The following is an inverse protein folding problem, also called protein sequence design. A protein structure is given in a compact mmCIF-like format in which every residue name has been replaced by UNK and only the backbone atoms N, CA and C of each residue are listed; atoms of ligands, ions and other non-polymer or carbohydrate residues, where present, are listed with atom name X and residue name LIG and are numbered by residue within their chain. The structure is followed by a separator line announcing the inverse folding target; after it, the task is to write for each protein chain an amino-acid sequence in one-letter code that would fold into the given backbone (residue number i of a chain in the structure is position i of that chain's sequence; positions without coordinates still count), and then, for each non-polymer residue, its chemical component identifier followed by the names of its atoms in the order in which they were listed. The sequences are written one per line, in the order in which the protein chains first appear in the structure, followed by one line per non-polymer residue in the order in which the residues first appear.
data_IF_108138275525
#
_entry.id   IF_108138275525
#
_cell.length_a   1.000
_cell.length_b   1.000
_cell.length_c   1.000
_cell.angle_alpha   90.00
_cell.angle_beta   90.00
_cell.angle_gamma   90.00
#
_symmetry.space_group_name_H-M   'P 1'
#
loop_
_entity.id
_entity.type
_entity.pdbx_description
1 polymer ?
#
# COMPACT_ATOMS: atom_id res chain seq x y z
N UNK A 1 -0.40 -27.11 16.24
CA UNK A 1 -0.42 -25.82 15.96
C UNK A 1 -1.59 -25.51 15.23
N UNK A 2 -2.50 -24.56 15.86
CA UNK A 2 -3.84 -24.10 14.88
C UNK A 2 -3.55 -23.28 13.95
N UNK A 3 -3.75 -23.83 12.56
CA UNK A 3 -3.22 -22.51 11.46
C UNK A 3 -3.19 -20.67 11.71
N UNK A 4 -2.48 -19.91 11.67
CA UNK A 4 -3.02 -19.00 12.04
C UNK A 4 -3.67 -18.26 11.18
N UNK A 5 -4.84 -17.22 11.22
CA UNK A 5 -5.51 -16.71 10.41
C UNK A 5 -4.72 -16.07 9.44
N UNK A 6 -4.91 -16.26 8.28
CA UNK A 6 -3.82 -15.37 7.08
C UNK A 6 -4.04 -14.03 6.48
N UNK A 7 -5.66 -14.22 6.59
CA UNK A 7 -6.45 -13.07 5.91
C UNK A 7 -6.36 -11.86 6.90
N UNK A 8 -6.03 -10.46 5.91
CA UNK A 8 -5.57 -9.61 6.93
C UNK A 8 -6.92 -9.31 7.31
N UNK A 9 -6.70 -8.17 8.70
CA UNK A 9 -7.77 -7.61 9.69
C UNK A 9 -7.34 -6.07 9.57
N UNK A 10 -8.19 -5.62 9.57
CA UNK A 10 -8.21 -3.85 9.74
C UNK A 10 -7.25 -3.56 10.94
N UNK A 11 -7.98 -4.24 12.28
CA UNK A 11 -7.66 -3.90 13.60
C UNK A 11 -6.00 -4.45 14.37
N UNK A 12 -5.50 -5.25 13.21
CA UNK A 12 -4.22 -5.88 13.21
C UNK A 12 -2.86 -5.26 12.42
N UNK A 13 -3.48 -4.65 11.04
CA UNK A 13 -2.44 -3.85 10.69
C UNK A 13 -2.11 -2.43 10.63
N UNK A 14 -1.07 -1.91 9.96
CA UNK A 14 -0.50 -0.75 9.91
C UNK A 14 -0.33 -0.85 8.59
N UNK A 15 -0.15 0.42 7.78
CA UNK A 15 0.44 0.67 6.48
C UNK A 15 1.00 1.46 6.19
N UNK A 16 2.26 0.99 5.46
CA UNK A 16 3.58 2.06 5.44
C UNK A 16 3.67 2.57 3.92
N UNK A 17 3.71 3.48 3.85
CA UNK A 17 3.59 3.94 2.22
C UNK A 17 5.01 4.82 2.32
N UNK A 18 6.17 3.81 0.68
CA UNK A 18 7.01 4.09 0.72
C UNK A 18 7.44 4.91 -0.31
N UNK A 19 7.86 6.85 -0.12
CA UNK A 19 8.42 7.27 -1.68
C UNK A 19 7.40 7.23 -2.57
N UNK A 20 5.91 7.33 -2.27
CA UNK A 20 5.26 7.51 -3.42
C UNK A 20 5.32 9.34 -4.40
N UNK A 21 6.89 9.50 -4.54
CA UNK A 21 7.20 10.80 -5.21
C UNK A 21 7.22 10.82 -6.81
N UNK A 22 6.64 11.66 -7.25
CA UNK A 22 7.04 12.20 -8.63
C UNK A 22 8.14 11.70 -9.82
N UNK A 23 9.34 12.40 -9.06
CA UNK A 23 10.43 12.25 -9.22
C UNK A 23 10.95 10.31 -9.40
N UNK A 24 10.65 9.92 -8.39
CA UNK A 24 11.08 8.41 -8.36
C UNK A 24 9.45 7.95 -9.43
N UNK A 25 8.49 7.88 -9.40
CA UNK A 25 7.75 7.57 -10.42
C UNK A 25 7.90 7.84 -11.72
N UNK A 26 9.15 8.91 -12.13
CA UNK A 26 9.64 8.82 -13.93
C UNK A 26 10.54 7.69 -13.88
N UNK A 27 11.29 7.15 -12.85
CA UNK A 27 11.87 5.75 -13.56
C UNK A 27 11.03 4.44 -12.95
N UNK A 28 9.70 4.51 -12.86
CA UNK A 28 9.12 3.24 -12.84
C UNK A 28 9.07 2.63 -14.09
N UNK A 29 9.52 1.29 -14.51
CA UNK A 29 8.99 0.81 -15.84
C UNK A 29 8.82 -0.31 -15.55
N UNK A 30 8.28 -1.09 -14.62
CA UNK A 30 8.30 -2.79 -13.95
C UNK A 30 6.67 -2.44 -14.27
N UNK A 31 5.81 -1.61 -14.31
CA UNK A 31 4.35 -1.50 -14.84
C UNK A 31 4.18 -0.12 -15.10
N UNK A 32 2.79 -0.10 -16.28
CA UNK A 32 2.88 1.45 -16.48
C UNK A 32 2.84 2.17 -15.10
N UNK A 33 3.11 2.95 -15.15
CA UNK A 33 3.24 3.83 -13.97
C UNK A 33 1.68 4.44 -13.65
N UNK A 34 1.04 5.00 -14.47
CA UNK A 34 -0.33 4.94 -14.53
C UNK A 34 -0.99 3.85 -13.30
N UNK A 35 -0.88 2.71 -13.39
CA UNK A 35 -1.94 1.69 -12.99
C UNK A 35 -1.26 1.42 -11.34
N UNK A 36 0.58 1.82 -11.36
CA UNK A 36 0.86 1.67 -9.82
C UNK A 36 0.25 2.87 -9.20
N UNK A 37 -0.19 3.98 -9.45
CA UNK A 37 -0.58 5.50 -9.00
C UNK A 37 -2.04 4.91 -8.84
N UNK A 38 -2.95 4.65 -9.85
CA UNK A 38 -4.33 4.16 -9.25
C UNK A 38 -4.13 3.22 -8.13
N UNK A 39 -3.51 1.97 -8.18
CA UNK A 39 -3.71 1.14 -7.21
C UNK A 39 -2.77 1.96 -5.51
N UNK A 40 -2.13 2.67 -5.55
CA UNK A 40 -1.67 3.63 -4.70
C UNK A 40 -2.47 4.15 -4.50
N UNK A 41 -3.46 5.27 -4.82
CA UNK A 41 -4.22 6.42 -4.40
C UNK A 41 -5.76 4.90 -3.76
N UNK A 42 -5.95 3.85 -4.36
CA UNK A 42 -7.18 2.89 -4.07
C UNK A 42 -6.72 2.28 -2.72
N UNK A 43 -4.93 1.92 -2.30
CA UNK A 43 -4.67 1.79 -1.57
C UNK A 43 -4.66 2.49 -0.20
N UNK A 44 -4.18 3.69 -0.21
CA UNK A 44 -4.58 4.72 0.47
C UNK A 44 -6.11 4.98 1.08
N UNK A 45 -6.80 5.29 0.10
CA UNK A 45 -8.14 5.28 0.59
C UNK A 45 -8.98 4.35 1.44
N UNK A 46 -8.32 2.86 0.79
CA UNK A 46 -8.74 1.79 1.72
C UNK A 46 -8.77 1.75 3.36
N UNK A 47 -6.68 1.94 3.02
CA UNK A 47 -6.51 2.40 5.00
C UNK A 47 -7.19 3.85 5.23
N UNK A 48 -7.69 4.85 4.52
CA UNK A 48 -8.48 6.27 5.19
C UNK A 48 -10.10 5.56 5.74
N UNK A 49 -10.90 4.32 4.97
CA UNK A 49 -11.92 3.72 5.11
C UNK A 49 -12.15 2.96 6.11
N UNK A 50 -11.20 1.74 6.29
CA UNK A 50 -10.78 1.05 7.51
C UNK A 50 -10.18 1.45 8.72
N UNK A 51 -9.80 2.71 8.41
CA UNK A 51 -9.28 3.96 9.83
C UNK A 51 -7.83 3.31 10.27
N UNK A 52 -7.25 2.04 10.06
CA UNK A 52 -5.81 1.76 9.62
C UNK A 52 -4.53 2.64 10.42
N UNK A 53 -3.86 2.93 10.86
CA UNK A 53 -2.47 3.74 10.94
C UNK A 53 -1.97 3.71 9.72
N UNK A 54 -1.56 4.86 9.29
CA UNK A 54 -0.64 4.87 7.97
C UNK A 54 0.26 5.41 8.45
N UNK A 55 1.62 5.37 8.28
CA UNK A 55 2.53 5.90 7.99
C UNK A 55 3.60 6.30 6.45
N UNK A 56 3.65 7.23 6.32
CA UNK A 56 4.22 7.82 4.61
C UNK A 56 5.33 8.56 4.81
N UNK A 57 6.50 7.88 3.95
CA UNK A 57 7.69 8.49 3.84
C UNK A 57 7.71 8.64 2.73
N UNK A 58 9.11 9.77 2.79
CA UNK A 58 9.32 10.35 1.74
C UNK A 58 11.39 10.62 1.88
N UNK A 59 12.01 10.63 0.16
CA UNK A 59 13.31 10.62 0.62
C UNK A 59 13.27 11.79 -0.58
N UNK A 60 14.52 12.86 -0.20
CA UNK A 60 14.95 13.70 -0.91
C UNK A 60 14.02 14.82 -1.55
N UNK A 61 13.41 14.97 -0.90
CA UNK A 61 11.84 16.01 -1.59
C UNK A 61 12.10 17.35 -2.28
N UNK A 62 13.12 17.97 -1.38
CA UNK A 62 13.16 19.11 -2.00
C UNK A 62 14.84 19.48 -3.11
N UNK A 63 15.08 17.91 -3.61
CA UNK A 63 16.09 17.76 -4.48
C UNK A 63 15.50 17.42 -5.76
N UNK A 64 15.35 15.57 -5.77
CA UNK A 64 14.74 15.48 -6.74
C UNK A 64 13.86 14.49 -7.19
N UNK A 65 13.11 14.23 -6.29
CA UNK A 65 12.07 13.08 -5.50
C UNK A 65 10.58 14.08 -5.59
N UNK A 66 10.60 15.45 -5.09
CA UNK A 66 9.62 15.93 -4.80
C UNK A 66 8.88 15.52 -3.69
N UNK A 67 7.84 16.34 -3.64
CA UNK A 67 6.59 15.89 -2.32
C UNK A 67 5.93 14.49 -2.65
N UNK A 68 4.89 13.98 -1.77
CA UNK A 68 4.01 12.91 -1.90
C UNK A 68 3.07 13.17 -2.86
N UNK A 69 3.19 12.37 -3.90
CA UNK A 69 1.67 12.57 -4.76
C UNK A 69 0.34 12.75 -4.52
N UNK A 70 0.02 13.68 -5.14
CA UNK A 70 -1.29 14.41 -4.75
C UNK A 70 -2.49 13.60 -4.65
N UNK A 71 -2.67 12.83 -5.12
CA UNK A 71 -3.77 11.95 -5.18
C UNK A 71 -3.94 10.84 -3.89
N UNK A 72 -2.41 10.69 -3.29
CA UNK A 72 -2.08 9.68 -2.46
C UNK A 72 -2.26 10.47 -0.82
N UNK A 73 -2.03 12.05 -0.79
CA UNK A 73 -1.94 12.95 0.10
C UNK A 73 -3.47 13.31 0.49
N UNK A 74 -4.07 13.41 -1.13
CA UNK A 74 -5.98 13.85 -0.98
C UNK A 74 -6.59 12.57 -0.12
N UNK A 75 -5.86 11.25 -0.38
CA UNK A 75 -6.96 10.68 0.22
C UNK A 75 -6.34 10.22 1.56
N UNK A 76 -4.81 10.99 1.91
CA UNK A 76 -4.72 10.28 3.48
C UNK A 76 -4.33 12.58 4.08
N UNK A 77 -5.37 13.39 4.20
CA UNK A 77 -5.08 14.53 4.46
C UNK A 77 -4.47 14.41 6.03
N UNK A 78 -4.60 13.68 6.87
CA UNK A 78 -3.86 14.10 8.15
C UNK A 78 -2.54 13.53 8.10
N UNK A 79 -2.29 12.57 7.27
CA UNK A 79 -1.07 11.84 7.14
C UNK A 79 0.13 12.62 6.64
N UNK A 80 0.70 13.36 7.74
CA UNK A 80 2.30 13.97 7.41
C UNK A 80 3.75 13.50 7.01
N UNK A 81 4.00 12.94 5.61
CA UNK A 81 4.89 12.14 5.52
C UNK A 81 6.37 12.67 6.17
N UNK A 82 7.22 11.30 6.87
CA UNK A 82 8.44 11.63 7.18
C UNK A 82 9.69 11.76 6.28
N UNK A 83 10.19 12.57 6.21
CA UNK A 83 11.26 13.03 5.17
C UNK A 83 12.05 12.46 5.96
N UNK A 84 13.16 11.54 5.06
CA UNK A 84 14.52 10.85 5.76
C UNK A 84 15.30 10.56 4.56
N UNK A 85 16.42 10.81 5.30
CA UNK A 85 18.23 10.61 4.59
C UNK A 85 18.45 9.03 4.53
N UNK A 86 17.86 8.38 4.92
CA UNK A 86 18.27 6.85 4.93
C UNK A 86 17.30 6.09 3.66
N UNK A 87 18.18 5.20 2.47
CA UNK A 87 17.36 4.36 1.66
C UNK A 87 16.42 3.56 2.52
N UNK A 88 17.12 2.86 3.88
CA UNK A 88 16.07 2.19 4.55
C UNK A 88 15.22 3.18 5.48
N UNK A 89 14.07 2.83 5.31
CA UNK A 89 13.17 3.62 5.69
C UNK A 89 13.15 2.56 7.55
N UNK A 90 14.00 1.86 7.87
CA UNK A 90 13.74 1.38 9.05
C UNK A 90 15.28 1.57 9.74
N UNK A 91 15.91 2.37 9.19
CA UNK A 91 16.80 3.31 9.82
C UNK A 91 16.83 4.74 10.19
N UNK A 92 15.68 4.89 10.11
CA UNK A 92 15.32 6.01 10.34
C UNK A 92 14.29 6.21 11.35
N UNK A 93 14.77 6.44 12.89
CA UNK A 93 14.69 6.57 13.98
C UNK A 93 12.71 7.22 14.25
N UNK A 94 12.52 8.06 13.72
CA UNK A 94 11.42 8.82 13.28
C UNK A 94 10.22 7.93 12.55
N UNK A 95 10.82 7.20 11.21
CA UNK A 95 9.81 6.88 10.35
C UNK A 95 9.77 5.19 11.12
N UNK A 96 10.85 4.78 11.67
CA UNK A 96 10.34 3.60 12.43
C UNK A 96 10.04 3.30 14.01
N UNK A 97 10.17 4.48 14.37
CA UNK A 97 9.28 4.49 15.85
C UNK A 97 8.09 4.91 15.75
N UNK A 98 7.15 5.47 14.62
CA UNK A 98 6.21 5.81 14.16
C UNK A 98 5.29 4.36 14.11
N UNK A 99 5.70 3.75 13.02
CA UNK A 99 5.62 2.20 12.73
C UNK A 99 5.40 1.32 13.90
N UNK A 100 6.25 1.03 14.83
CA UNK A 100 6.15 0.39 16.35
C UNK A 100 4.92 0.86 17.16
N UNK A 101 5.01 2.95 17.10
CA UNK A 101 3.80 3.25 17.79
C UNK A 101 2.35 2.81 17.24
N UNK A 102 2.31 2.68 16.20
CA UNK A 102 1.17 1.67 15.93
C UNK A 102 0.78 0.68 16.78
N UNK A 103 1.22 0.24 17.27
CA UNK A 103 1.04 -1.32 17.72
C UNK A 103 0.12 -2.55 17.48
N UNK A 104 0.92 -2.40 15.77
CA UNK A 104 0.15 -3.48 14.88
C UNK A 104 1.07 -4.94 14.42
N UNK A 105 0.50 -5.74 14.65
CA UNK A 105 1.74 -6.80 14.10
C UNK A 105 1.75 -7.45 13.02
N UNK A 106 1.55 -6.87 11.84
CA UNK A 106 0.92 -7.00 10.29
C UNK A 106 1.31 -5.76 9.90
N UNK A 107 2.50 -5.79 9.11
CA UNK A 107 2.81 -4.24 8.58
C UNK A 107 2.15 -4.72 6.42
N UNK A 108 1.46 -3.77 6.01
CA UNK A 108 0.91 -3.33 4.96
C UNK A 108 1.84 -2.54 4.40
N UNK A 109 2.87 -3.05 2.82
CA UNK A 109 3.90 -2.07 2.44
C UNK A 109 3.95 -2.13 0.89
N UNK A 110 3.58 -0.31 0.56
CA UNK A 110 3.71 -0.25 -1.00
C UNK A 110 4.67 1.07 -1.29
N UNK A 111 5.11 1.31 -2.22
CA UNK A 111 5.83 2.55 -3.04
C UNK A 111 6.95 2.18 -3.80
N UNK A 112 8.09 3.53 -4.09
CA UNK A 112 8.55 3.42 -4.83
C UNK A 112 10.13 3.03 -4.15
N UNK A 113 11.33 2.72 -4.73
CA UNK A 113 11.32 1.54 -5.84
C UNK A 113 11.36 0.16 -4.91
N UNK A 114 11.09 -0.25 -5.64
CA UNK A 114 10.99 -2.23 -4.91
C UNK A 114 11.72 -2.33 -4.72
N UNK A 115 13.14 -2.52 -5.29
CA UNK A 115 14.33 -2.56 -5.33
C UNK A 115 15.04 -2.32 -4.15
N UNK A 116 14.89 -0.95 -3.21
CA UNK A 116 15.30 -0.82 -2.66
C UNK A 116 14.89 -0.13 -1.49
N UNK A 117 13.87 1.31 -1.56
CA UNK A 117 13.44 2.16 -0.79
C UNK A 117 12.01 0.84 -0.49
N UNK A 118 11.54 -0.04 -0.86
CA UNK A 118 10.39 -0.96 -0.22
C UNK A 118 11.19 -2.44 0.02
N UNK A 119 12.23 -2.80 -0.64
CA UNK A 119 12.75 -4.13 -0.37
C UNK A 119 13.63 -3.68 1.25
N UNK A 120 14.58 -2.84 1.57
CA UNK A 120 15.32 -2.94 2.88
C UNK A 120 14.23 -3.06 4.18
N UNK A 121 13.25 -2.17 4.20
CA UNK A 121 12.50 -1.68 5.21
C UNK A 121 11.50 -3.55 5.46
N UNK A 122 11.29 -3.64 4.10
CA UNK A 122 10.49 -4.93 4.16
C UNK A 122 11.49 -6.12 5.04
N UNK A 123 12.99 -6.21 4.77
CA UNK A 123 13.27 -7.12 4.93
C UNK A 123 14.16 -6.88 6.63
N UNK A 124 14.18 -5.40 6.92
CA UNK A 124 14.42 -5.21 8.37
C UNK A 124 13.25 -5.55 9.54
N UNK A 125 11.78 -4.96 8.94
CA UNK A 125 10.65 -5.59 9.37
C UNK A 125 10.27 -6.87 9.60
N UNK A 126 10.49 -7.73 8.97
CA UNK A 126 10.47 -9.32 8.96
C UNK A 126 11.70 -9.56 9.91
N UNK A 127 12.62 -9.27 10.07
CA UNK A 127 13.53 -9.73 11.06
C UNK A 127 13.01 -9.02 12.54
N UNK A 128 12.56 -8.09 12.58
CA UNK A 128 12.09 -7.35 13.70
C UNK A 128 10.96 -8.01 13.92
N UNK A 129 10.23 -9.16 13.58
CA UNK A 129 9.56 -10.32 13.98
C UNK A 129 8.15 -9.32 13.28
N UNK A 130 8.06 -8.94 12.64
CA UNK A 130 6.59 -8.51 11.42
C UNK A 130 6.22 -9.15 10.79
N UNK A 131 5.10 -9.59 10.42
CA UNK A 131 3.93 -10.18 9.80
C UNK A 131 3.91 -9.14 8.62
N UNK A 132 4.76 -9.13 7.49
CA UNK A 132 5.09 -7.97 6.57
C UNK A 132 3.99 -8.88 5.16
N UNK A 133 3.17 -7.86 4.47
CA UNK A 133 2.74 -8.09 3.36
C UNK A 133 2.69 -7.28 2.34
N UNK A 134 3.27 -7.38 1.29
CA UNK A 134 4.14 -6.52 0.19
C UNK A 134 2.71 -6.14 -1.03
N UNK A 135 2.49 -5.26 -1.38
CA UNK A 135 1.58 -4.52 -2.32
C UNK A 135 2.05 -4.84 -3.52
N UNK A 136 2.42 -5.99 -4.43
CA UNK A 136 3.13 -5.96 -5.36
C UNK A 136 2.55 -4.90 -6.44
N UNK A 137 1.24 -5.10 -6.80
CA UNK A 137 0.58 -4.07 -7.83
C UNK A 137 0.87 -2.44 -7.75
N UNK A 138 1.48 -2.05 -6.47
CA UNK A 138 1.13 -0.97 -5.78
C UNK A 138 2.83 -0.83 -5.68
N UNK A 139 3.57 -1.48 -5.82
CA UNK A 139 4.79 -1.47 -5.99
C UNK A 139 5.76 -1.29 -7.59
N UNK A 140 6.36 -0.01 -7.46
CA UNK A 140 7.11 0.25 -8.74
C UNK A 140 8.71 -0.12 -8.62
N UNK A 141 9.42 -0.59 -9.49
CA UNK A 141 10.74 -0.56 -9.87
C UNK A 141 11.44 -0.27 -10.99
N UNK A 142 12.50 0.06 -11.38
CA UNK A 142 13.18 0.41 -12.43
C UNK A 142 13.16 -0.38 -13.72
N UNK A 143 12.67 -1.61 -13.61
CA UNK A 143 12.64 -2.82 -14.57
C UNK A 143 12.02 -3.87 -14.34
N UNK A 144 10.92 -4.58 -15.39
CA UNK A 144 9.67 -5.93 -14.65
C UNK A 144 10.65 -6.41 -14.54
N UNK A 145 11.62 -6.95 -14.84
CA UNK A 145 12.89 -8.28 -14.36
C UNK A 145 13.20 -7.93 -13.03
N UNK A 146 13.87 -6.49 -12.59
CA UNK A 146 14.70 -6.21 -11.36
C UNK A 146 13.60 -6.28 -10.46
N UNK A 147 12.03 -5.78 -10.51
CA UNK A 147 11.07 -5.62 -9.87
C UNK A 147 10.61 -6.72 -9.14
N UNK A 148 10.72 -8.01 -10.13
CA UNK A 148 10.02 -9.41 -9.93
C UNK A 148 11.49 -10.02 -9.08
N UNK A 149 12.50 -10.03 -9.33
CA UNK A 149 13.50 -10.20 -8.48
C UNK A 149 13.97 -9.28 -7.19
N UNK A 150 13.15 -8.56 -7.08
CA UNK A 150 13.02 -7.69 -5.56
C UNK A 150 12.20 -8.19 -4.76
N UNK A 151 10.58 -8.59 -5.42
CA UNK A 151 9.32 -9.49 -5.11
C UNK A 151 9.73 -10.44 -4.36
N UNK A 152 10.25 -11.21 -5.56
CA UNK A 152 10.85 -13.12 -5.05
C UNK A 152 11.51 -13.20 -4.07
N UNK A 153 12.55 -12.00 -3.79
CA UNK A 153 13.62 -12.11 -2.25
C UNK A 153 13.10 -11.88 -1.07
N UNK A 154 11.59 -10.80 -1.41
CA UNK A 154 11.16 -10.55 -0.33
C UNK A 154 10.23 -11.78 -0.24
N UNK A 155 9.36 -12.34 -1.16
CA UNK A 155 8.72 -13.48 -0.70
C UNK A 155 9.42 -15.00 -0.19
N UNK A 156 10.91 -15.02 -0.49
CA UNK A 156 11.64 -16.05 -0.11
C UNK A 156 12.08 -15.81 1.35
N UNK A 157 11.80 -14.31 1.61
CA UNK A 157 12.52 -13.97 2.83
C UNK A 157 11.20 -13.83 3.89
N UNK A 158 10.17 -14.54 3.53
CA UNK A 158 8.99 -14.71 4.56
C UNK A 158 8.03 -13.03 4.11
N UNK A 159 8.19 -12.56 3.41
CA UNK A 159 7.27 -11.72 2.80
C UNK A 159 5.77 -12.26 2.21
N UNK A 160 4.66 -11.96 2.47
CA UNK A 160 3.51 -12.41 1.81
C UNK A 160 3.21 -10.79 0.45
N UNK A 161 2.95 -11.67 -0.75
CA UNK A 161 2.48 -10.88 -1.77
C UNK A 161 1.41 -10.51 -2.16
N UNK A 162 0.65 -9.53 -2.08
CA UNK A 162 -0.87 -9.34 -2.36
C UNK A 162 -1.20 -7.95 -3.45
N UNK A 163 -2.16 -7.90 -3.93
CA UNK A 163 -2.86 -6.69 -4.35
C UNK A 163 -3.33 -5.87 -3.41
N UNK A 164 -4.08 -5.08 -4.16
CA UNK A 164 -4.62 -3.60 -3.57
C UNK A 164 -6.22 -4.01 -3.37
N UNK A 165 -6.56 -4.71 -4.62
CA UNK A 165 -8.17 -4.92 -4.07
C UNK A 165 -7.93 -6.37 -3.18
N UNK A 166 -6.95 -6.93 -3.39
CA UNK A 166 -7.14 -8.27 -2.28
C UNK A 166 -7.17 -7.57 -0.57
N UNK A 167 -6.47 -7.01 -0.50
CA UNK A 167 -6.31 -5.99 0.32
C UNK A 167 -7.67 -5.11 1.12
N UNK A 168 -8.14 -4.61 0.28
CA UNK A 168 -9.45 -4.55 0.30
C UNK A 168 -10.82 -5.05 0.37
N UNK A 169 -10.25 -6.43 -0.11
CA UNK A 169 -11.66 -7.36 0.11
C UNK A 169 -11.45 -8.32 1.31
N UNK A 170 -10.22 -8.39 2.00
CA UNK A 170 -9.82 -9.20 2.62
C UNK A 170 -10.48 -8.08 4.26
N UNK A 171 -10.18 -6.76 4.33
CA UNK A 171 -10.73 -6.21 4.89
C UNK A 171 -12.06 -6.14 5.17
N UNK A 172 -12.82 -5.78 4.01
CA UNK A 172 -14.18 -5.97 3.74
C UNK A 172 -15.11 -7.18 4.39
N UNK A 173 -14.41 -8.46 4.09
CA UNK A 173 -14.78 -9.69 3.89
C UNK A 173 -15.84 -10.40 3.75
N UNK A 174 -17.09 -9.22 4.08
CA UNK A 174 -18.97 -9.52 4.49
C UNK A 174 -19.31 -8.34 3.95
N UNK A 175 -19.70 -8.81 2.88
CA UNK A 175 -21.07 -7.30 2.28
C UNK A 175 -22.04 -7.23 3.18
N UNK A 176 -22.49 -7.70 4.30
CA UNK A 176 -23.25 -7.45 5.00
C UNK A 176 -22.49 -6.29 6.10
N UNK A 177 -21.55 -6.41 6.11
CA UNK A 177 -20.64 -5.10 6.96
C UNK A 177 -20.78 -3.50 6.31
N UNK A 178 -22.35 -2.92 6.98
CA UNK A 178 -22.64 -1.72 6.47
C UNK A 178 -21.99 -0.22 6.35
N UNK A 179 -20.88 -0.74 7.59
CA UNK A 179 -20.25 0.55 8.03
C UNK A 179 -18.70 0.79 6.81
N UNK A 180 -18.70 0.12 6.15
CA UNK A 180 -17.65 -0.16 5.50
C UNK A 180 -17.62 -0.27 3.70
N UNK A 181 -18.81 -0.57 3.74
CA UNK A 181 -19.31 -1.46 2.76
C UNK A 181 -19.53 -0.33 1.36
N UNK A 182 -20.34 1.09 1.72
CA UNK A 182 -19.95 1.89 0.88
C UNK A 182 -18.89 2.28 0.45
N UNK A 183 -17.77 2.88 1.33
CA UNK A 183 -16.72 2.96 0.96
C UNK A 183 -15.59 2.17 0.32
N UNK A 184 -15.93 1.11 0.82
CA UNK A 184 -15.40 -0.22 -0.11
C UNK A 184 -15.69 -0.41 -1.30
N UNK A 185 -17.13 0.07 -1.76
CA UNK A 185 -17.90 -0.47 -3.34
C UNK A 185 -17.42 0.98 -3.99
N UNK A 186 -17.29 2.08 -3.17
CA UNK A 186 -17.08 3.58 -3.89
C UNK A 186 -15.53 3.56 -4.46
N UNK A 187 -14.75 2.63 -4.01
CA UNK A 187 -13.15 2.52 -4.51
C UNK A 187 -12.57 1.59 -5.28
N UNK A 188 -13.70 0.21 -5.19
CA UNK A 188 -13.65 -0.18 -6.08
C UNK A 188 -14.21 0.18 -7.42
N UNK A 189 -15.33 1.11 -7.15
CA UNK A 189 -16.00 1.28 -8.80
C UNK A 189 -15.15 2.62 -9.19
N UNK A 190 -14.02 3.50 -8.76
CA UNK A 190 -13.34 3.93 -9.16
C UNK A 190 -11.94 3.60 -9.34
N UNK A 191 -11.23 2.83 -8.90
CA UNK A 191 -9.90 2.23 -8.91
C UNK A 191 -10.21 0.73 -9.59
N UNK A 192 -11.02 0.15 -9.44
CA UNK A 192 -11.25 -1.34 -10.03
C UNK A 192 -11.56 -1.71 -11.33
N UNK A 193 -11.02 -0.79 -12.42
CA UNK A 193 -11.32 -1.03 -13.80
C UNK A 193 -12.49 -1.82 -13.99
N UNK A 194 -12.34 -2.78 -14.92
CA UNK A 194 -13.50 -3.38 -15.53
C UNK A 194 -14.74 -4.22 -14.49
N UNK A 195 -13.74 -4.05 -13.54
CA UNK A 195 -14.47 -5.03 -12.35
C UNK A 195 -15.43 -3.51 -11.49
N UNK A 196 -15.07 -2.89 -11.30
CA UNK A 196 -15.42 -1.20 -10.73
C UNK A 196 -17.11 -1.12 -11.91
N UNK A 197 -16.64 -0.79 -13.11
CA UNK A 197 -17.43 -0.44 -14.27
C UNK A 197 -18.65 -1.76 -14.30
N UNK A 198 -18.07 -3.01 -13.86
CA UNK A 198 -19.19 -3.79 -13.54
C UNK A 198 -20.18 -3.44 -12.27
N UNK A 199 -19.42 -3.46 -11.73
CA UNK A 199 -20.45 -2.63 -10.19
C UNK A 199 -21.50 -1.19 -10.40
N UNK A 200 -20.55 -0.40 -10.86
CA UNK A 200 -21.57 0.71 -11.60
C UNK A 200 -22.55 0.68 -12.19
N UNK A 201 -22.38 -0.23 -13.58
CA UNK A 201 -23.32 -0.65 -14.28
C UNK A 201 -24.71 -1.81 -13.59
N UNK A 202 -24.32 -2.62 -12.92
CA UNK A 202 -25.45 -3.17 -11.50
C UNK A 202 -26.23 -2.84 -10.90
N UNK A 203 -25.86 -1.37 -10.30
CA UNK A 203 -26.33 -0.58 -9.69
C UNK A 203 -27.72 0.34 -10.60
N UNK A 204 -27.01 1.14 -11.22
CA UNK A 204 -27.66 1.78 -12.41
C UNK A 204 -29.00 0.95 -13.01
N UNK A 205 -28.11 -0.28 -14.33
CA UNK A 205 -29.24 -0.79 -14.72
C UNK A 205 -30.52 -2.20 -13.88
N UNK A 206 -29.42 -2.47 -13.09
CA UNK A 206 -30.16 -3.84 -12.37
C UNK A 206 -31.29 -3.44 -11.32
N UNK A 207 -30.86 -2.20 -10.83
CA UNK A 207 -31.48 -1.83 -9.22
C UNK A 207 -31.72 -0.22 -9.81
N UNK A 208 -32.35 0.57 -10.42
CA UNK A 208 -32.27 1.63 -10.74
C UNK A 208 -33.24 2.59 -9.36
N UNK A 209 -32.73 3.47 -8.89
CA UNK A 209 -33.49 4.12 -7.66
C UNK A 209 -34.59 4.75 -8.21
#
# INVERSE_FOLDING_TARGET
MSAKDTLLKPEECAMLLVDFQAGLGFGVESLPVQVVLNNAVALARTAAAFKIPVIASTSASRVYSGPLLPGVQEALPSVKPIERKSMNVWEDDAARNAVVAAKRQRLIVAGFLTEACVSFPVLSALKDGFEVFVVADACGGLTPASNDYALRRLEQAGARLTSWIQVLLEFQRDWTRHETYEAARAIVVANGGGYGMGLAYAREMIHPS
#
